data_IF_543432430597
#
_entry.id   IF_543432430597
#
_cell.length_a   1.000
_cell.length_b   1.000
_cell.length_c   1.000
_cell.angle_alpha   90.00
_cell.angle_beta   90.00
_cell.angle_gamma   90.00
#
_symmetry.space_group_name_H-M   'P 1'
#
loop_
_entity.id
_entity.type
_entity.pdbx_description
1 polymer ?
#
# COMPACT_ATOMS: atom_id res chain seq x y z
N UNK A 1 -7.69 -12.52 -7.11
CA UNK A 1 -6.62 -11.48 -6.97
C UNK A 1 -6.25 -10.67 -7.88
N UNK A 2 -6.01 -9.31 -7.88
CA UNK A 2 -5.53 -8.10 -8.94
C UNK A 2 -3.88 -8.02 -8.77
N UNK A 3 -4.15 -8.18 -7.14
CA UNK A 3 -2.31 -7.63 -6.75
C UNK A 3 -1.25 -7.91 -7.79
N UNK A 4 -0.89 -9.34 -8.02
CA UNK A 4 -0.09 -9.75 -9.26
C UNK A 4 0.36 -8.14 -10.18
N UNK A 5 -1.12 -8.44 -10.93
CA UNK A 5 -1.08 -7.63 -12.43
C UNK A 5 -0.82 -6.63 -11.83
N UNK A 6 -1.36 -5.48 -10.98
CA UNK A 6 -0.77 -3.75 -10.45
C UNK A 6 0.57 -4.09 -10.24
N UNK A 7 1.17 -5.16 -9.26
CA UNK A 7 2.74 -5.19 -9.22
C UNK A 7 3.59 -5.38 -10.30
N UNK A 8 2.95 -6.04 -10.98
CA UNK A 8 3.74 -5.98 -12.32
C UNK A 8 4.00 -4.95 -13.46
N UNK A 9 2.86 -4.29 -13.75
CA UNK A 9 2.58 -2.77 -13.87
C UNK A 9 3.50 -1.70 -13.96
N UNK A 10 3.35 -1.69 -12.42
CA UNK A 10 3.97 -0.36 -11.54
C UNK A 10 5.74 -0.66 -11.71
N UNK A 11 6.05 -2.12 -11.46
CA UNK A 11 7.28 -2.30 -11.64
C UNK A 11 8.05 -2.22 -12.76
N UNK A 12 7.62 -3.06 -13.88
CA UNK A 12 7.80 -2.69 -15.59
C UNK A 12 7.81 -1.60 -15.90
N UNK A 13 6.64 -1.05 -15.93
CA UNK A 13 6.81 0.94 -16.19
C UNK A 13 7.38 1.52 -15.58
N UNK A 14 8.05 1.81 -14.26
CA UNK A 14 8.53 2.55 -13.21
C UNK A 14 8.27 3.94 -13.01
N UNK A 15 6.75 3.76 -13.03
CA UNK A 15 5.54 5.15 -12.99
C UNK A 15 5.82 5.69 -11.89
N UNK A 16 5.90 5.54 -10.66
CA UNK A 16 6.26 5.82 -9.44
C UNK A 16 7.46 5.80 -8.90
N UNK A 17 7.49 7.10 -7.87
CA UNK A 17 8.96 6.58 -7.30
C UNK A 17 8.18 6.30 -5.64
N UNK A 18 7.18 6.76 -5.53
CA UNK A 18 6.81 6.56 -3.95
C UNK A 18 5.36 5.60 -3.97
N UNK A 19 5.17 4.42 -3.19
CA UNK A 19 3.76 3.59 -3.28
C UNK A 19 3.46 3.67 -1.76
N UNK A 20 2.26 3.89 -2.16
CA UNK A 20 1.16 3.91 -0.84
C UNK A 20 -0.01 2.94 -1.13
N UNK A 21 -0.35 1.90 -0.84
CA UNK A 21 -1.09 0.77 -1.13
C UNK A 21 -2.00 0.04 0.10
N UNK A 22 -3.16 0.14 0.38
CA UNK A 22 -4.05 -0.12 1.28
C UNK A 22 -4.94 -1.44 0.90
N UNK A 23 -4.98 -2.92 0.91
CA UNK A 23 -6.05 -3.77 1.11
C UNK A 23 -6.66 -3.82 1.97
N UNK A 24 -8.24 -4.14 1.26
CA UNK A 24 -9.45 -3.97 2.11
C UNK A 24 -9.51 -5.39 1.82
N UNK A 25 -9.73 -6.48 3.06
CA UNK A 25 -10.36 -8.44 2.66
C UNK A 25 -11.31 -7.89 3.05
N UNK A 26 -12.43 -9.22 3.31
CA UNK A 26 -13.72 -9.55 3.53
C UNK A 26 -13.06 -10.24 4.89
N UNK A 27 -13.99 -9.60 6.39
CA UNK A 27 -13.03 -10.45 6.73
C UNK A 27 -13.35 -12.00 7.06
N UNK A 28 -12.81 -12.73 7.68
CA UNK A 28 -13.76 -14.01 7.83
C UNK A 28 -14.63 -14.43 9.02
N UNK A 29 -14.62 -13.10 9.90
CA UNK A 29 -15.44 -13.10 10.71
C UNK A 29 -16.98 -13.28 10.56
N UNK A 30 -18.28 -13.41 11.36
CA UNK A 30 -19.39 -12.97 11.11
C UNK A 30 -20.23 -11.30 11.51
N UNK A 31 -19.07 -10.98 11.50
CA UNK A 31 -19.13 -9.48 11.47
C UNK A 31 -18.84 -8.84 10.42
N UNK A 32 -19.49 -8.07 10.05
CA UNK A 32 -19.29 -7.25 8.30
C UNK A 32 -18.46 -6.20 8.18
N UNK A 33 -17.63 -6.34 9.28
CA UNK A 33 -16.04 -5.71 9.13
C UNK A 33 -15.12 -6.17 8.05
N UNK A 34 -14.41 -5.13 7.69
CA UNK A 34 -13.65 -5.30 6.51
C UNK A 34 -11.89 -5.20 7.02
N UNK A 35 -11.64 -6.05 7.09
CA UNK A 35 -9.67 -5.95 7.40
C UNK A 35 -8.93 -5.42 6.48
N UNK A 36 -8.09 -4.34 7.18
CA UNK A 36 -6.86 -3.45 6.47
C UNK A 36 -5.84 -4.57 6.70
N UNK A 37 -5.27 -4.24 5.60
CA UNK A 37 -3.62 -4.70 5.48
C UNK A 37 -3.36 -3.47 4.69
N UNK A 38 -2.01 -2.64 4.97
CA UNK A 38 -1.04 -1.98 4.08
C UNK A 38 -0.13 -2.49 3.82
N UNK A 39 0.52 -2.61 2.13
CA UNK A 39 1.24 -2.91 1.23
C UNK A 39 3.19 -2.80 2.52
N UNK A 40 2.66 -2.08 2.89
CA UNK A 40 3.99 -1.48 3.49
C UNK A 40 4.66 -2.93 5.18
N UNK A 41 3.49 -3.20 5.64
CA UNK A 41 3.25 -4.07 6.73
C UNK A 41 3.79 -5.84 5.53
N UNK A 42 3.86 -6.04 4.82
CA UNK A 42 4.35 -7.23 3.87
C UNK A 42 6.18 -6.76 3.51
N UNK A 43 6.65 -7.17 4.09
CA UNK A 43 8.41 -7.36 4.27
C UNK A 43 8.74 -7.81 2.97
N UNK A 44 8.09 -8.93 2.03
CA UNK A 44 9.18 -9.45 1.02
C UNK A 44 8.38 -8.70 0.01
N UNK A 45 7.24 -8.72 0.04
CA UNK A 45 6.68 -7.33 -1.21
C UNK A 45 7.37 -5.91 -1.12
N UNK A 46 7.85 -5.19 -0.04
CA UNK A 46 8.51 -4.39 0.16
C UNK A 46 9.92 -4.35 -0.60
N UNK A 47 10.51 -5.42 -0.11
CA UNK A 47 11.98 -5.75 -0.39
C UNK A 47 12.11 -5.82 -1.96
N UNK A 48 11.30 -6.49 -2.59
CA UNK A 48 10.87 -6.64 -3.87
C UNK A 48 11.18 -5.27 -4.85
N UNK A 49 9.96 -4.67 -4.60
CA UNK A 49 9.94 -2.69 -4.96
C UNK A 49 11.37 -2.06 -4.57
N UNK A 50 12.18 -2.37 -3.58
CA UNK A 50 13.17 -1.40 -3.83
C UNK A 50 13.64 -2.08 -4.74
N UNK A 51 14.15 -3.94 -5.20
CA UNK A 51 14.57 -3.85 -6.08
C UNK A 51 14.83 -2.74 -7.50
N UNK A 52 13.12 -2.28 -7.72
CA UNK A 52 13.01 -1.55 -8.75
C UNK A 52 13.23 -0.11 -8.41
N UNK A 53 13.90 0.49 -7.26
CA UNK A 53 13.95 1.95 -7.09
C UNK A 53 12.86 2.37 -6.25
N UNK A 54 11.65 1.67 -5.94
CA UNK A 54 10.19 1.87 -4.98
C UNK A 54 10.36 2.40 -3.89
N UNK A 55 10.10 3.26 -3.64
CA UNK A 55 9.87 3.12 -2.01
C UNK A 55 8.24 3.14 -1.27
N UNK A 56 8.22 2.32 -0.70
CA UNK A 56 6.37 1.61 -0.20
C UNK A 56 6.95 2.52 0.75
N UNK A 57 5.43 2.97 1.35
CA UNK A 57 5.17 3.81 2.28
C UNK A 57 4.13 3.51 3.07
N UNK A 58 3.77 4.19 4.59
CA UNK A 58 2.62 3.48 4.85
C UNK A 58 1.39 4.36 4.70
N UNK A 59 0.34 4.38 4.35
CA UNK A 59 -1.24 5.56 3.76
C UNK A 59 -0.89 5.68 5.26
N UNK A 60 -1.52 5.13 6.35
CA UNK A 60 -1.83 5.56 7.83
C UNK A 60 -1.06 6.75 7.91
N UNK A 61 0.51 6.77 8.18
CA UNK A 61 1.27 8.09 7.83
C UNK A 61 1.00 9.49 7.41
N UNK A 62 0.84 8.92 5.94
CA UNK A 62 0.70 9.70 4.36
C UNK A 62 -0.60 10.75 5.10
N UNK A 63 -1.72 9.66 5.85
CA UNK A 63 -3.09 10.37 6.04
C UNK A 63 -3.37 10.99 7.71
N UNK A 64 -1.82 10.84 8.34
CA UNK A 64 -1.78 11.67 9.18
C UNK A 64 -1.05 13.01 9.43
N UNK A 65 -0.18 13.03 8.13
CA UNK A 65 0.37 14.17 7.43
C UNK A 65 -0.53 15.06 6.81
N UNK A 66 -1.67 14.52 6.11
CA UNK A 66 -2.47 15.32 5.37
C UNK A 66 -3.31 16.07 6.39
N UNK A 67 -3.79 15.54 7.08
CA UNK A 67 -4.71 16.14 8.36
C UNK A 67 -3.46 17.47 9.45
N UNK A 68 -2.54 16.82 9.55
CA UNK A 68 -1.43 18.13 10.35
C UNK A 68 -1.70 19.34 9.40
N UNK A 69 -1.45 19.33 8.04
CA UNK A 69 -1.25 20.47 6.90
C UNK A 69 -2.56 21.10 6.67
N UNK A 70 -3.22 20.36 6.87
CA UNK A 70 -4.86 21.15 6.40
C UNK A 70 -5.80 21.48 7.80
N UNK A 71 -4.53 21.70 9.15
CA UNK A 71 -5.55 22.01 10.22
C UNK A 71 -5.55 23.30 10.79
N UNK A 72 -5.20 24.09 9.49
CA UNK A 72 -4.45 26.06 9.58
C UNK A 72 -6.46 26.58 9.09
#
# INVERSE_FOLDING_TARGET
>A
DFLPYIKEYIMKKKRVKYLAIMHSFESTSDDENYDYKELASLKDEVEEFKLYDIKVQRLYSLLISFYEFTRD
#
